data_IF_896065049048
#
_entry.id   IF_896065049048
#
_cell.length_a   1.000
_cell.length_b   1.000
_cell.length_c   1.000
_cell.angle_alpha   90.00
_cell.angle_beta   90.00
_cell.angle_gamma   90.00
#
_symmetry.space_group_name_H-M   'P 1'
#
loop_
_entity.id
_entity.type
_entity.pdbx_description
1 polymer ?
#
# COMPACT_ATOMS: atom_id res chain seq x y z
N UNK A 1 -2.10 0.91 -22.19
CA UNK A 1 -0.84 1.93 -22.42
C UNK A 1 0.31 0.41 -22.09
N UNK A 2 1.18 -0.15 -23.03
CA UNK A 2 1.79 -1.16 -23.52
C UNK A 2 3.30 -0.77 -22.61
N UNK A 3 3.08 -2.09 -21.59
CA UNK A 3 4.78 -2.14 -20.56
C UNK A 3 5.75 -2.68 -21.27
N UNK A 4 6.50 -2.08 -22.52
CA UNK A 4 7.81 -2.72 -22.61
C UNK A 4 8.92 -2.74 -22.24
N UNK A 5 8.91 -4.46 -21.39
CA UNK A 5 10.44 -4.98 -20.86
C UNK A 5 11.50 -5.27 -22.07
N UNK A 6 12.11 -3.82 -22.06
CA UNK A 6 13.47 -3.89 -23.09
C UNK A 6 14.39 -4.04 -22.33
N UNK A 7 14.90 -4.98 -22.91
CA UNK A 7 16.72 -5.27 -22.70
C UNK A 7 17.01 -4.21 -23.88
N UNK A 8 18.13 -3.61 -22.82
CA UNK A 8 19.56 -2.46 -23.90
C UNK A 8 19.23 -2.55 -25.37
N UNK A 9 19.62 -4.43 -25.38
CA UNK A 9 20.14 -4.65 -27.47
C UNK A 9 18.92 -4.44 -27.90
N UNK A 10 17.67 -4.49 -27.29
CA UNK A 10 16.30 -4.28 -28.32
C UNK A 10 15.80 -3.49 -28.31
N UNK A 11 16.00 -1.95 -27.73
CA UNK A 11 15.44 -0.75 -27.84
C UNK A 11 16.33 -0.09 -29.03
N UNK A 12 17.39 -0.42 -29.41
CA UNK A 12 18.14 0.17 -30.66
C UNK A 12 17.45 -0.60 -31.74
N UNK A 13 17.65 -1.77 -32.10
CA UNK A 13 16.83 -2.48 -32.88
C UNK A 13 15.34 -2.18 -33.36
N UNK A 14 14.80 -2.00 -32.27
CA UNK A 14 13.31 -1.60 -32.44
C UNK A 14 13.00 -0.10 -32.74
N UNK A 15 13.83 0.58 -32.50
CA UNK A 15 14.04 2.07 -32.80
C UNK A 15 14.36 2.06 -34.69
N UNK A 16 15.52 1.09 -34.89
CA UNK A 16 15.94 1.25 -36.02
C UNK A 16 15.02 0.39 -37.34
N UNK A 17 13.90 -0.74 -36.82
CA UNK A 17 12.95 -0.74 -37.42
C UNK A 17 12.02 0.15 -37.56
N UNK A 18 11.53 0.55 -36.69
CA UNK A 18 10.51 1.70 -36.70
C UNK A 18 10.83 2.96 -37.28
N UNK A 19 12.07 3.12 -37.28
CA UNK A 19 12.49 3.78 -38.24
C UNK A 19 12.50 3.60 -39.91
N UNK A 20 13.22 2.41 -40.59
CA UNK A 20 12.91 2.24 -41.10
C UNK A 20 11.65 1.17 -41.97
N UNK A 21 10.69 1.17 -40.89
CA UNK A 21 8.96 1.09 -41.46
C UNK A 21 8.45 2.24 -41.49
N UNK A 22 8.85 3.49 -41.04
CA UNK A 22 8.18 4.70 -40.81
C UNK A 22 7.17 4.86 -40.12
N UNK A 23 7.24 4.22 -39.14
CA UNK A 23 6.29 4.21 -37.69
C UNK A 23 6.51 4.72 -36.96
N UNK A 24 7.93 5.26 -36.87
CA UNK A 24 8.75 6.59 -35.74
C UNK A 24 9.25 7.14 -37.16
N UNK A 25 8.45 8.89 -37.17
CA UNK A 25 8.99 9.78 -37.86
C UNK A 25 9.50 10.72 -36.60
N UNK A 26 10.93 11.40 -36.95
CA UNK A 26 11.52 11.86 -36.24
C UNK A 26 11.16 13.06 -37.25
N UNK A 27 10.35 14.18 -35.75
CA UNK A 27 10.11 15.24 -36.71
C UNK A 27 11.30 16.51 -37.42
N UNK A 28 11.35 16.51 -38.77
CA UNK A 28 11.53 17.27 -39.60
C UNK A 28 12.28 18.74 -39.05
N UNK A 29 11.82 18.99 -37.82
CA UNK A 29 11.57 20.37 -37.68
C UNK A 29 12.63 20.91 -36.34
N UNK A 30 13.06 20.04 -35.62
CA UNK A 30 14.02 20.18 -34.76
C UNK A 30 15.49 20.79 -35.32
N UNK A 31 15.92 22.15 -34.99
CA UNK A 31 17.02 22.51 -35.43
C UNK A 31 18.30 21.59 -34.37
N UNK A 32 19.12 21.51 -35.57
CA UNK A 32 20.60 19.84 -34.42
C UNK A 32 19.96 18.52 -34.17
N UNK A 33 19.53 18.28 -34.63
CA UNK A 33 19.16 16.39 -33.96
C UNK A 33 19.43 15.78 -34.91
N UNK A 34 19.44 16.05 -36.46
CA UNK A 34 19.92 15.34 -37.37
C UNK A 34 21.98 14.98 -37.47
N UNK A 35 22.52 16.43 -36.93
CA UNK A 35 24.20 16.08 -37.01
C UNK A 35 24.53 15.63 -35.96
N UNK A 36 24.13 15.28 -34.62
CA UNK A 36 24.89 14.39 -33.67
C UNK A 36 24.59 13.33 -33.74
N UNK A 37 23.51 12.51 -33.97
CA UNK A 37 22.95 10.84 -34.05
C UNK A 37 24.12 9.81 -34.54
N UNK A 38 24.79 10.58 -35.80
CA UNK A 38 26.02 9.60 -36.53
C UNK A 38 27.22 9.62 -35.66
N UNK A 39 27.15 10.04 -34.15
CA UNK A 39 28.62 10.17 -33.21
C UNK A 39 27.70 9.15 -31.82
N UNK A 40 27.02 8.98 -32.06
CA UNK A 40 26.09 8.57 -30.54
C UNK A 40 26.03 6.69 -30.20
N UNK A 41 27.19 6.06 -29.85
CA UNK A 41 27.11 4.88 -29.93
C UNK A 41 26.50 3.88 -28.73
N UNK A 42 26.31 4.45 -27.74
CA UNK A 42 25.35 4.25 -26.51
C UNK A 42 25.23 5.48 -25.55
N UNK A 43 24.42 4.88 -24.45
CA UNK A 43 23.51 5.74 -23.56
C UNK A 43 24.06 6.75 -23.09
N UNK A 44 25.54 6.39 -22.37
CA UNK A 44 25.92 7.67 -22.23
C UNK A 44 26.85 8.84 -23.14
N UNK A 45 26.73 8.22 -23.97
CA UNK A 45 27.16 9.23 -24.83
C UNK A 45 26.16 10.29 -25.49
N UNK A 46 24.69 9.41 -25.88
CA UNK A 46 23.80 10.29 -26.08
C UNK A 46 23.46 11.54 -24.50
N UNK A 47 23.58 10.72 -23.48
CA UNK A 47 23.67 12.01 -22.80
C UNK A 47 24.29 13.06 -22.40
N UNK A 48 25.70 12.96 -22.85
CA UNK A 48 26.50 13.90 -22.62
C UNK A 48 26.36 14.85 -23.75
N UNK A 49 25.73 14.06 -24.93
CA UNK A 49 25.39 15.38 -26.00
C UNK A 49 24.17 15.67 -25.84
N UNK A 50 23.06 15.23 -25.75
CA UNK A 50 21.92 15.93 -25.87
C UNK A 50 20.81 15.93 -24.28
N UNK A 51 21.78 15.29 -23.01
CA UNK A 51 21.05 15.51 -21.64
C UNK A 51 20.96 16.49 -21.39
N UNK A 52 21.14 17.93 -21.69
CA UNK A 52 20.56 19.15 -20.81
C UNK A 52 19.32 19.49 -21.95
N UNK A 53 19.10 18.91 -23.18
CA UNK A 53 17.93 19.46 -24.33
C UNK A 53 16.82 18.24 -24.07
N UNK A 54 17.42 16.95 -23.68
CA UNK A 54 16.29 15.82 -23.10
C UNK A 54 16.05 16.61 -21.29
N UNK A 55 16.70 16.73 -21.05
CA UNK A 55 16.18 17.32 -19.49
C UNK A 55 15.49 18.77 -19.34
N UNK A 56 15.56 19.31 -20.63
CA UNK A 56 14.85 20.27 -20.33
C UNK A 56 13.25 20.31 -21.23
N UNK A 57 13.38 19.25 -22.24
CA UNK A 57 11.73 19.02 -22.74
C UNK A 57 11.49 17.85 -21.67
N UNK A 58 11.83 17.02 -20.71
CA UNK A 58 11.13 16.84 -19.47
C UNK A 58 10.78 17.43 -18.37
N UNK A 59 11.67 18.78 -18.20
CA UNK A 59 10.94 19.49 -16.92
C UNK A 59 9.83 20.51 -17.86
N UNK A 60 10.11 20.64 -19.16
CA UNK A 60 9.30 21.24 -20.08
C UNK A 60 6.98 21.02 -19.78
N UNK A 61 7.70 19.82 -20.13
CA UNK A 61 6.34 18.71 -20.37
C UNK A 61 5.68 18.25 -19.05
N UNK A 62 6.73 17.85 -17.97
CA UNK A 62 6.67 17.21 -16.73
C UNK A 62 7.31 18.19 -15.63
N UNK A 63 5.88 19.58 -15.35
CA UNK A 63 6.28 20.51 -14.30
C UNK A 63 6.67 19.65 -13.27
N UNK A 64 7.64 20.00 -12.37
CA UNK A 64 8.30 19.29 -11.35
C UNK A 64 6.74 19.77 -9.85
N UNK A 65 6.40 19.10 -8.80
CA UNK A 65 5.34 19.78 -8.19
C UNK A 65 6.47 20.04 -7.37
N UNK A 66 7.07 20.37 -6.91
CA UNK A 66 8.26 21.17 -6.01
C UNK A 66 9.37 21.37 -6.70
N UNK A 67 9.73 22.48 -7.03
CA UNK A 67 11.48 22.71 -7.27
C UNK A 67 11.93 23.33 -5.90
N UNK A 68 13.04 22.95 -5.63
CA UNK A 68 13.69 23.13 -4.54
C UNK A 68 14.68 23.72 -4.44
N UNK A 69 15.04 24.54 -5.82
CA UNK A 69 15.85 25.58 -6.22
C UNK A 69 15.22 26.76 -6.01
N UNK A 70 14.22 26.72 -6.28
CA UNK A 70 12.96 28.02 -7.22
C UNK A 70 12.45 28.20 -5.89
N UNK A 71 11.43 27.26 -4.59
CA UNK A 71 10.56 27.45 -3.89
C UNK A 71 11.15 27.10 -2.64
N UNK A 72 10.98 27.86 -1.27
CA UNK A 72 10.53 27.59 0.20
C UNK A 72 9.88 26.10 0.30
N UNK A 73 10.36 25.63 1.13
CA UNK A 73 9.42 24.29 1.25
C UNK A 73 8.31 25.55 2.73
N UNK A 74 7.59 24.91 2.65
CA UNK A 74 6.28 24.93 3.49
C UNK A 74 6.56 24.52 5.14
N UNK A 75 5.88 25.89 5.35
CA UNK A 75 5.86 25.90 7.18
C UNK A 75 5.38 24.73 7.37
N UNK A 76 4.43 24.10 7.31
CA UNK A 76 3.99 22.80 8.02
C UNK A 76 4.94 21.20 7.40
N UNK A 77 5.92 21.67 6.44
CA UNK A 77 7.10 20.36 6.26
C UNK A 77 7.68 20.77 7.71
N UNK A 78 8.68 21.87 7.06
CA UNK A 78 9.49 22.97 8.61
C UNK A 78 9.10 22.13 10.06
N UNK A 79 7.80 22.49 10.37
CA UNK A 79 7.77 22.24 11.46
C UNK A 79 7.52 20.96 12.30
N UNK A 80 7.06 19.29 11.13
CA UNK A 80 7.50 18.17 11.10
C UNK A 80 8.69 18.02 11.00
N UNK A 81 9.85 18.73 10.07
CA UNK A 81 11.46 18.68 10.70
C UNK A 81 11.60 18.89 11.99
N UNK A 82 11.35 20.42 12.02
CA UNK A 82 11.57 20.68 13.54
C UNK A 82 11.27 19.52 14.83
N UNK A 83 9.80 19.12 14.65
CA UNK A 83 9.36 18.20 16.18
C UNK A 83 9.97 16.70 15.92
N UNK A 84 10.59 16.06 14.85
CA UNK A 84 11.44 15.34 14.25
C UNK A 84 12.93 15.95 15.17
N UNK A 85 13.97 16.27 14.41
CA UNK A 85 14.45 17.04 14.97
C UNK A 85 14.65 17.12 16.91
N UNK A 86 13.94 17.33 17.10
CA UNK A 86 13.50 17.56 18.74
C UNK A 86 13.40 16.64 19.30
N UNK A 87 12.89 15.61 18.93
CA UNK A 87 12.20 14.24 19.69
C UNK A 87 13.47 13.13 19.09
N UNK A 88 13.56 13.14 18.15
CA UNK A 88 14.52 12.15 17.19
C UNK A 88 15.72 12.21 17.08
N UNK A 89 16.60 13.11 17.58
CA UNK A 89 17.93 13.98 17.56
C UNK A 89 18.82 13.77 16.48
N UNK A 90 17.95 14.01 14.97
CA UNK A 90 18.53 14.28 13.88
C UNK A 90 17.07 14.75 12.54
N UNK A 91 17.76 15.38 11.83
CA UNK A 91 16.85 16.07 10.93
C UNK A 91 16.77 15.37 9.96
N UNK A 92 15.53 15.29 8.85
CA UNK A 92 15.25 14.36 7.39
C UNK A 92 16.45 14.85 6.45
N UNK A 93 16.90 14.52 5.39
CA UNK A 93 17.96 15.16 4.38
C UNK A 93 16.69 16.25 3.62
N UNK A 94 17.57 17.31 2.95
CA UNK A 94 16.62 17.71 2.10
C UNK A 94 16.11 17.08 1.18
N UNK A 95 16.75 16.02 0.38
CA UNK A 95 15.83 15.45 -0.40
C UNK A 95 14.61 14.92 0.38
N UNK A 96 14.74 14.26 1.11
CA UNK A 96 12.77 13.53 1.95
C UNK A 96 12.39 14.87 1.91
N UNK A 97 12.58 16.17 2.21
CA UNK A 97 11.82 17.47 2.71
C UNK A 97 11.08 17.69 1.64
N UNK A 98 12.19 17.98 0.39
CA UNK A 98 11.54 18.24 -1.36
C UNK A 98 10.11 17.25 -1.74
N UNK A 99 10.65 15.55 -1.46
CA UNK A 99 9.88 14.84 -1.95
C UNK A 99 8.50 14.99 -0.64
N UNK A 100 8.77 14.92 0.13
CA UNK A 100 7.22 15.56 1.24
C UNK A 100 6.69 16.69 1.02
N UNK A 101 6.67 17.49 0.44
CA UNK A 101 6.44 18.97 0.21
C UNK A 101 5.91 18.62 -0.87
N UNK A 102 6.35 17.49 -2.34
CA UNK A 102 5.65 17.51 -3.60
C UNK A 102 4.84 16.62 -3.48
N UNK A 103 4.98 15.32 -2.48
CA UNK A 103 4.18 14.97 -2.13
C UNK A 103 2.48 15.40 -0.97
N UNK A 104 2.62 16.50 -0.34
CA UNK A 104 1.91 17.15 0.53
C UNK A 104 0.86 18.31 -0.81
N UNK A 105 1.52 18.70 -1.51
CA UNK A 105 1.02 19.16 -3.01
C UNK A 105 0.03 18.76 -4.31
N UNK A 106 0.91 17.36 -3.90
CA UNK A 106 -0.27 16.36 -5.03
C UNK A 106 -1.39 16.25 -4.31
N UNK A 107 -1.63 15.53 -2.99
CA UNK A 107 -2.10 15.58 -2.31
C UNK A 107 -3.58 16.71 -1.88
N UNK A 108 -3.37 17.70 -1.84
CA UNK A 108 -4.34 18.48 -1.87
C UNK A 108 -4.69 19.04 -3.22
N UNK A 109 -4.86 18.06 -4.06
CA UNK A 109 -4.84 18.83 -5.78
C UNK A 109 -6.00 17.33 -6.27
N UNK A 110 -5.04 16.34 -5.82
CA UNK A 110 -5.34 14.81 -6.16
C UNK A 110 -5.86 14.19 -4.96
N UNK A 111 -6.09 12.82 -4.92
CA UNK A 111 -6.98 12.23 -4.41
C UNK A 111 -5.45 10.70 -3.96
N UNK A 112 -4.88 10.91 -4.37
CA UNK A 112 -3.65 9.73 -4.79
C UNK A 112 -1.98 10.85 -4.81
N UNK A 113 -1.49 10.30 -4.67
CA UNK A 113 0.27 10.16 -4.79
C UNK A 113 0.73 9.20 -4.66
N UNK A 114 1.85 9.02 -5.42
CA UNK A 114 2.94 7.91 -5.85
C UNK A 114 4.39 8.09 -5.62
N UNK A 115 5.11 7.50 -4.84
CA UNK A 115 6.23 7.96 -4.09
C UNK A 115 7.46 6.55 -4.99
N UNK A 116 8.28 6.81 -5.68
CA UNK A 116 9.08 5.71 -6.34
C UNK A 116 10.33 6.50 -5.97
N UNK A 117 11.17 5.09 -4.77
CA UNK A 117 12.36 5.35 -4.63
C UNK A 117 12.87 4.00 -4.13
N UNK A 118 13.99 4.02 -3.72
CA UNK A 118 15.10 3.21 -4.10
C UNK A 118 14.64 2.67 -2.38
N UNK A 119 15.22 1.44 -1.96
CA UNK A 119 15.28 0.64 -0.61
C UNK A 119 16.39 1.38 0.28
N UNK A 120 16.11 2.17 1.38
CA UNK A 120 16.70 2.87 2.37
C UNK A 120 16.48 4.46 2.11
N UNK A 121 15.95 4.89 1.26
CA UNK A 121 15.32 6.06 0.56
C UNK A 121 14.60 6.53 1.97
N UNK A 122 13.99 6.70 2.78
CA UNK A 122 13.32 6.82 3.93
C UNK A 122 12.11 7.47 3.54
N UNK A 123 11.69 6.41 2.69
CA UNK A 123 9.85 6.82 1.67
C UNK A 123 8.76 6.28 3.35
N UNK A 124 9.04 5.26 4.43
CA UNK A 124 8.09 5.63 5.52
C UNK A 124 8.02 7.03 6.00
N UNK A 125 9.81 8.01 6.18
CA UNK A 125 9.68 9.03 7.09
C UNK A 125 8.75 10.28 6.39
N UNK A 126 9.25 9.58 4.45
CA UNK A 126 8.76 11.30 3.92
C UNK A 126 7.35 10.93 3.41
N UNK A 127 6.65 9.41 3.62
CA UNK A 127 4.84 9.58 3.47
C UNK A 127 4.44 9.97 5.02
N UNK A 128 4.95 10.04 6.20
CA UNK A 128 4.52 10.21 7.63
C UNK A 128 4.53 11.43 7.41
N UNK A 129 5.92 12.44 6.83
CA UNK A 129 5.63 14.56 6.94
C UNK A 129 4.74 14.54 5.92
N UNK A 130 4.71 14.35 4.63
CA UNK A 130 3.59 14.31 4.01
C UNK A 130 2.54 14.80 4.67
N UNK A 131 1.83 13.66 4.83
CA UNK A 131 0.56 13.34 5.71
C UNK A 131 0.58 14.39 6.87
N UNK A 132 1.50 14.46 7.88
CA UNK A 132 1.68 15.66 9.05
C UNK A 132 1.29 17.11 8.13
N UNK A 133 2.19 16.87 7.53
CA UNK A 133 2.72 18.06 7.15
C UNK A 133 1.07 18.92 6.41
N UNK A 134 -0.11 17.82 5.57
CA UNK A 134 -1.69 18.15 4.99
C UNK A 134 -2.19 18.12 5.88
N UNK A 135 -2.27 17.46 7.28
CA UNK A 135 -3.13 17.83 7.99
C UNK A 135 -2.78 18.72 8.74
N UNK A 136 -2.08 19.88 9.20
CA UNK A 136 -1.34 21.08 9.70
C UNK A 136 -1.56 21.64 8.69
N UNK A 137 -1.72 21.70 7.78
CA UNK A 137 -2.32 22.98 6.49
C UNK A 137 -3.79 23.03 6.46
N UNK A 138 -4.73 21.53 7.12
CA UNK A 138 -6.24 21.74 7.01
C UNK A 138 -5.93 22.26 7.66
N UNK A 139 -5.52 21.72 9.08
CA UNK A 139 -6.01 22.31 10.74
C UNK A 139 -6.04 23.82 10.50
N UNK A 140 -4.57 24.18 9.77
CA UNK A 140 -4.50 25.71 9.75
C UNK A 140 -5.73 26.49 9.05
N UNK A 141 -5.93 26.00 7.65
CA UNK A 141 -7.44 26.12 6.74
C UNK A 141 -8.75 26.02 7.96
N UNK A 142 -8.89 26.09 8.89
CA UNK A 142 -9.89 25.53 10.06
C UNK A 142 -10.97 24.98 9.12
N UNK A 143 -10.17 23.65 8.13
CA UNK A 143 -11.35 22.94 7.67
C UNK A 143 -12.39 22.18 8.39
N UNK A 144 -13.38 21.75 8.30
CA UNK A 144 -14.20 21.56 8.85
C UNK A 144 -14.19 19.63 9.31
N UNK A 145 -13.72 18.91 10.82
CA UNK A 145 -13.72 17.73 10.46
C UNK A 145 -12.01 17.56 10.57
N UNK A 146 -10.82 18.66 10.44
CA UNK A 146 -9.40 18.16 10.03
C UNK A 146 -8.95 18.33 11.29
N UNK A 147 -9.22 18.38 12.22
CA UNK A 147 -8.81 18.22 13.75
C UNK A 147 -7.56 17.23 14.44
N UNK A 148 -8.74 15.94 14.06
CA UNK A 148 -7.62 14.77 13.83
C UNK A 148 -8.46 14.09 12.83
N UNK A 149 -7.06 12.96 12.57
CA UNK A 149 -7.82 11.89 11.15
C UNK A 149 -6.60 10.52 11.98
N UNK A 150 -8.26 9.85 10.94
CA UNK A 150 -8.20 8.37 11.23
C UNK A 150 -7.27 7.64 9.89
N UNK A 151 -6.28 7.40 10.17
CA UNK A 151 -4.94 6.88 8.88
C UNK A 151 -5.13 5.60 8.80
N UNK A 152 -4.71 4.88 7.57
CA UNK A 152 -4.90 3.58 7.49
C UNK A 152 -3.44 2.94 6.60
N UNK A 153 -2.56 2.48 7.59
CA UNK A 153 -1.57 1.74 6.19
C UNK A 153 -0.96 0.38 6.72
N UNK A 154 -0.90 -0.08 5.48
CA UNK A 154 -1.00 -1.08 4.74
C UNK A 154 0.49 -1.23 4.41
N UNK A 155 0.93 -2.57 4.98
CA UNK A 155 2.45 -2.75 4.79
C UNK A 155 2.85 -4.26 5.05
N UNK A 156 3.82 -4.73 4.83
CA UNK A 156 4.48 -6.17 4.69
C UNK A 156 4.31 -6.41 6.59
N UNK A 157 4.08 -7.98 6.84
CA UNK A 157 4.01 -8.17 8.18
C UNK A 157 5.36 -7.50 8.88
N UNK A 158 6.59 -7.78 8.24
CA UNK A 158 7.83 -7.84 9.29
C UNK A 158 8.13 -6.31 9.48
N UNK A 159 7.55 -5.12 9.04
CA UNK A 159 7.69 -3.69 9.26
C UNK A 159 6.36 -3.19 9.64
N UNK A 160 5.59 -3.77 10.17
CA UNK A 160 4.48 -3.02 10.79
C UNK A 160 4.92 -1.90 12.43
N UNK A 161 5.73 -2.92 13.14
CA UNK A 161 6.54 -2.15 14.30
C UNK A 161 6.81 -1.01 14.35
N UNK A 162 8.19 -1.44 13.22
CA UNK A 162 8.84 0.20 12.68
C UNK A 162 7.97 1.40 12.11
N UNK A 163 6.71 0.55 11.34
CA UNK A 163 5.97 2.01 11.15
C UNK A 163 5.19 2.70 12.23
N UNK A 164 4.99 1.72 13.20
CA UNK A 164 4.53 2.41 14.28
C UNK A 164 5.18 2.89 14.89
N UNK A 165 6.59 2.80 15.74
CA UNK A 165 7.76 3.60 15.75
C UNK A 165 8.08 5.06 15.06
N UNK A 166 8.30 4.94 13.65
CA UNK A 166 8.71 5.66 12.94
C UNK A 166 7.07 6.99 12.79
N UNK A 167 6.33 6.28 13.04
CA UNK A 167 4.70 7.42 13.10
C UNK A 167 5.26 8.53 14.09
N UNK A 168 5.89 7.40 15.55
CA UNK A 168 5.56 8.08 16.85
C UNK A 168 6.91 9.01 16.70
N UNK A 169 8.31 8.98 16.18
CA UNK A 169 9.23 9.88 15.97
C UNK A 169 9.14 10.94 15.08
N UNK A 170 7.75 10.82 13.59
CA UNK A 170 7.78 11.69 13.06
C UNK A 170 6.72 12.35 13.20
N UNK A 171 5.64 12.30 14.08
CA UNK A 171 4.45 12.98 13.92
C UNK A 171 3.88 13.27 15.42
N UNK A 172 3.81 14.61 15.51
CA UNK A 172 3.43 15.32 16.95
C UNK A 172 2.03 14.60 17.33
N UNK A 173 1.62 14.78 18.53
CA UNK A 173 -0.30 14.49 18.81
C UNK A 173 -0.95 13.36 18.50
N UNK A 174 -0.22 12.44 17.94
CA UNK A 174 -0.62 10.96 17.02
C UNK A 174 -0.62 9.50 18.12
N UNK A 175 -1.36 9.03 17.91
CA UNK A 175 -1.22 7.43 18.39
C UNK A 175 -1.61 6.12 17.03
N UNK A 176 -0.22 5.38 17.39
CA UNK A 176 -0.16 4.49 15.89
C UNK A 176 -0.04 3.15 17.06
N UNK A 177 -0.92 1.93 16.52
CA UNK A 177 -1.04 0.96 16.59
C UNK A 177 -0.64 0.23 15.83
N UNK A 178 0.04 -1.11 15.91
CA UNK A 178 -0.34 -2.44 14.85
C UNK A 178 -1.62 -3.50 14.95
N UNK A 179 -3.00 -3.28 14.02
CA UNK A 179 -4.14 -3.92 14.08
C UNK A 179 -3.86 -5.23 14.12
N UNK A 180 -3.89 -6.02 14.91
CA UNK A 180 -4.07 -7.77 14.75
C UNK A 180 -5.11 -8.60 14.45
N UNK A 181 -6.54 -7.44 14.90
CA UNK A 181 -8.14 -8.34 14.84
C UNK A 181 -8.81 -7.26 14.97
N UNK A 182 -9.99 -7.55 15.28
CA UNK A 182 -11.21 -6.27 15.30
C UNK A 182 -11.31 -5.23 16.69
N UNK A 183 -10.49 -6.32 17.27
CA UNK A 183 -10.82 -5.90 18.70
C UNK A 183 -10.00 -4.74 18.38
N UNK A 184 -8.51 -4.52 18.07
CA UNK A 184 -7.74 -3.60 18.40
C UNK A 184 -8.31 -2.92 17.22
N UNK A 185 -8.79 -3.01 16.49
CA UNK A 185 -9.39 -1.72 15.74
C UNK A 185 -10.78 -1.12 16.31
N UNK A 186 -11.44 -1.40 16.70
CA UNK A 186 -12.21 -0.93 17.29
C UNK A 186 -12.28 -0.72 19.03
N UNK A 187 -10.70 -0.88 19.21
CA UNK A 187 -9.77 0.05 20.70
C UNK A 187 -9.47 1.64 19.85
N UNK A 188 -8.87 1.03 18.37
CA UNK A 188 -8.21 2.08 18.18
C UNK A 188 -9.28 3.73 17.58
N UNK A 189 -10.65 3.04 17.00
CA UNK A 189 -11.22 3.54 16.68
C UNK A 189 -12.25 4.47 18.00
N UNK A 190 -12.31 3.71 18.82
CA UNK A 190 -12.92 4.69 20.14
C UNK A 190 -12.23 5.41 21.01
N UNK A 191 -10.72 5.48 20.68
CA UNK A 191 -9.61 6.54 20.47
C UNK A 191 -9.37 7.40 20.04
N UNK A 192 -9.90 7.54 19.04
CA UNK A 192 -10.24 8.19 17.48
C UNK A 192 -11.31 9.01 18.24
N UNK A 193 -12.85 8.59 18.52
CA UNK A 193 -13.75 8.93 18.72
C UNK A 193 -13.65 9.75 20.06
N UNK A 194 -12.98 9.81 20.73
CA UNK A 194 -12.95 10.15 22.33
C UNK A 194 -11.95 10.92 22.59
N UNK A 195 -10.94 10.74 21.55
CA UNK A 195 -9.35 11.49 22.46
C UNK A 195 -9.20 12.42 21.12
N UNK A 196 -8.52 13.71 21.40
CA UNK A 196 -7.95 14.73 20.30
C UNK A 196 -7.10 14.34 19.44
N UNK A 197 -6.23 13.05 19.51
CA UNK A 197 -5.34 12.65 18.74
C UNK A 197 -5.42 12.05 17.31
N UNK A 198 -4.66 12.50 16.55
CA UNK A 198 -5.10 11.83 15.22
C UNK A 198 -4.64 10.15 15.27
N UNK A 199 -4.80 9.62 14.89
CA UNK A 199 -5.05 7.87 15.18
C UNK A 199 -4.28 7.15 13.57
N UNK A 200 -3.26 6.64 13.60
CA UNK A 200 -2.62 5.54 12.72
C UNK A 200 -2.76 4.11 12.83
N UNK A 201 -3.87 3.03 12.09
CA UNK A 201 -4.04 1.91 12.58
C UNK A 201 -3.12 1.04 11.18
N UNK A 202 -1.99 0.45 11.81
CA UNK A 202 -1.08 -0.05 11.19
C UNK A 202 -1.46 -1.77 10.65
N UNK A 203 -1.91 -2.50 9.30
CA UNK A 203 -1.87 -3.83 9.01
C UNK A 203 -1.21 -3.71 8.21
N UNK A 204 -0.88 -5.56 8.56
CA UNK A 204 -0.55 -6.18 7.78
C UNK A 204 -0.96 -6.51 6.43
N UNK A 205 -0.36 -6.67 5.31
CA UNK A 205 -1.28 -6.80 3.72
C UNK A 205 -1.97 -8.11 3.82
N UNK A 206 -1.62 -9.42 4.67
CA UNK A 206 -2.64 -10.53 5.00
C UNK A 206 -3.26 -10.15 6.00
N UNK A 207 -3.10 -9.47 6.91
CA UNK A 207 -4.60 -8.62 7.75
C UNK A 207 -5.28 -8.12 7.02
N UNK A 208 -4.62 -7.29 6.17
CA UNK A 208 -5.81 -6.38 5.48
C UNK A 208 -6.57 -7.09 4.34
N UNK A 209 -5.86 -8.11 3.79
CA UNK A 209 -6.26 -9.01 3.01
C UNK A 209 -7.74 -9.93 3.78
N UNK A 210 -7.10 -10.54 4.40
CA UNK A 210 -7.57 -11.62 5.38
C UNK A 210 -8.38 -11.06 6.50
N UNK A 211 -8.71 -10.03 6.18
CA UNK A 211 -9.68 -9.06 7.54
C UNK A 211 -11.36 -9.52 7.36
N UNK A 212 -12.02 -10.03 6.33
CA UNK A 212 -12.99 -10.96 6.50
C UNK A 212 -13.26 -11.98 7.30
N UNK A 213 -14.88 -12.01 7.81
CA UNK A 213 -15.31 -12.97 8.93
C UNK A 213 -15.12 -14.08 8.14
N UNK A 214 -14.36 -15.24 8.58
CA UNK A 214 -14.19 -16.82 7.90
C UNK A 214 -15.28 -17.31 9.24
N UNK A 215 -16.17 -18.53 8.30
CA UNK A 215 -17.28 -19.35 9.26
C UNK A 215 -16.78 -20.86 8.07
N UNK A 216 -17.78 -21.74 9.12
CA UNK A 216 -17.46 -23.41 7.89
C UNK A 216 -18.50 -23.16 7.06
N UNK A 217 -17.87 -23.76 5.99
CA UNK A 217 -18.49 -23.48 4.59
C UNK A 217 -19.73 -24.97 4.13
N UNK A 218 -20.04 -26.07 5.11
CA UNK A 218 -20.41 -26.31 5.11
C UNK A 218 -22.05 -26.92 5.33
N UNK A 219 -22.65 -27.43 4.98
CA UNK A 219 -24.37 -27.73 4.79
C UNK A 219 -24.38 -28.67 5.53
N UNK A 220 -25.27 -28.21 6.59
CA UNK A 220 -26.13 -29.55 7.54
C UNK A 220 -27.37 -30.34 6.51
N UNK A 221 -26.96 -31.58 6.65
CA UNK A 221 -28.37 -32.15 5.68
C UNK A 221 -29.03 -32.93 7.09
N UNK A 222 -30.22 -32.58 7.45
CA UNK A 222 -31.18 -33.09 8.12
C UNK A 222 -31.47 -34.68 7.98
N UNK A 223 -31.83 -34.87 6.87
CA UNK A 223 -31.61 -36.20 6.76
C UNK A 223 -30.68 -37.41 6.36
N UNK A 224 -29.65 -37.42 6.34
CA UNK A 224 -28.38 -37.76 6.78
C UNK A 224 -27.52 -37.36 7.95
N UNK A 225 -28.25 -36.44 8.47
CA UNK A 225 -27.85 -36.12 10.43
C UNK A 225 -26.03 -35.72 10.24
N UNK A 226 -25.48 -35.00 9.18
CA UNK A 226 -24.28 -34.73 8.80
C UNK A 226 -24.07 -33.57 7.83
N UNK A 227 -22.86 -33.15 8.58
CA UNK A 227 -22.38 -32.29 7.82
C UNK A 227 -21.43 -32.13 6.44
N UNK A 228 -22.16 -31.82 4.90
CA UNK A 228 -21.79 -32.23 3.73
C UNK A 228 -20.91 -30.93 3.17
N UNK A 229 -19.59 -31.46 2.60
CA UNK A 229 -18.93 -30.67 1.66
C UNK A 229 -19.78 -29.91 0.52
N UNK A 230 -19.73 -28.29 0.67
CA UNK A 230 -20.51 -27.52 -0.28
C UNK A 230 -19.90 -27.83 -1.77
N UNK A 231 -19.13 -28.62 -2.02
CA UNK A 231 -18.77 -28.58 -3.31
C UNK A 231 -18.82 -30.15 -3.68
N UNK A 232 -18.41 -31.22 -3.37
CA UNK A 232 -18.96 -32.70 -3.57
C UNK A 232 -19.76 -33.28 -3.04
N UNK A 233 -20.72 -32.45 -1.79
CA UNK A 233 -22.05 -33.25 -1.53
C UNK A 233 -21.09 -34.25 -0.34
N UNK A 234 -20.10 -34.77 -0.46
CA UNK A 234 -19.63 -36.27 0.37
C UNK A 234 -19.94 -35.54 1.94
N UNK A 235 -20.20 -36.63 2.95
CA UNK A 235 -20.62 -36.36 4.65
C UNK A 235 -18.85 -35.97 4.65
N UNK A 236 -18.73 -34.72 5.61
CA UNK A 236 -17.68 -34.68 6.62
C UNK A 236 -17.04 -35.83 8.02
N UNK A 237 -16.24 -36.39 7.66
CA UNK A 237 -15.94 -37.28 8.45
C UNK A 237 -14.45 -36.77 9.93
N UNK A 238 -14.47 -37.02 10.79
CA UNK A 238 -13.70 -36.89 11.67
C UNK A 238 -13.07 -38.18 12.61
N UNK A 239 -11.82 -38.02 12.54
CA UNK A 239 -11.24 -39.28 13.89
C UNK A 239 -11.42 -39.12 14.97
N UNK A 240 -12.08 -40.00 15.81
CA UNK A 240 -12.11 -39.65 17.52
C UNK A 240 -10.88 -41.10 17.98
N UNK A 241 -10.13 -41.02 19.13
CA UNK A 241 -9.58 -41.85 19.51
C UNK A 241 -10.61 -41.94 20.98
N UNK A 242 -10.60 -43.50 21.17
CA UNK A 242 -10.79 -43.98 22.92
C UNK A 242 -10.61 -44.68 22.62
N UNK A 243 -9.77 -45.38 24.10
CA UNK A 243 -9.06 -46.17 24.85
C UNK A 243 -8.09 -46.58 23.52
N UNK A 244 -7.46 -45.93 22.79
CA UNK A 244 -6.30 -46.35 21.90
C UNK A 244 -6.63 -46.59 20.67
N UNK A 245 -8.34 -46.94 20.28
CA UNK A 245 -9.07 -47.22 19.08
C UNK A 245 -9.54 -46.22 18.51
N UNK A 246 -8.95 -46.09 17.23
CA UNK A 246 -9.08 -45.00 16.43
C UNK A 246 -10.59 -44.94 15.77
N UNK A 247 -11.26 -44.39 15.16
CA UNK A 247 -12.89 -44.76 14.34
C UNK A 247 -13.38 -43.65 13.90
N UNK A 248 -13.66 -43.25 12.85
CA UNK A 248 -14.14 -42.46 11.63
C UNK A 248 -15.81 -42.12 12.30
N UNK A 249 -16.49 -40.92 12.26
CA UNK A 249 -17.82 -40.43 12.77
C UNK A 249 -18.17 -39.20 12.05
N UNK A 250 -19.06 -38.60 11.47
CA UNK A 250 -19.67 -37.62 10.91
C UNK A 250 -19.34 -37.14 11.82
N UNK A 251 -18.47 -35.69 11.38
CA UNK A 251 -18.21 -34.77 12.05
C UNK A 251 -19.27 -33.93 12.67
N UNK A 252 -19.53 -33.70 13.92
CA UNK A 252 -19.89 -32.48 14.90
C UNK A 252 -19.60 -31.28 14.17
N UNK A 253 -20.26 -30.39 15.37
CA UNK A 253 -20.35 -28.92 15.43
C UNK A 253 -19.00 -27.99 16.44
N UNK A 254 -18.70 -28.93 17.08
CA UNK A 254 -17.56 -28.77 17.74
C UNK A 254 -15.79 -29.06 16.39
N UNK A 255 -15.82 -29.92 15.36
CA UNK A 255 -14.68 -30.02 15.00
C UNK A 255 -14.89 -28.93 13.56
N UNK A 256 -15.93 -27.73 13.64
CA UNK A 256 -15.59 -26.42 13.08
C UNK A 256 -15.71 -25.31 14.18
N UNK A 257 -15.00 -25.46 15.20
CA UNK A 257 -14.38 -24.67 16.04
C UNK A 257 -13.35 -24.04 15.39
N UNK A 258 -13.29 -22.38 15.99
CA UNK A 258 -12.65 -21.62 15.71
C UNK A 258 -11.05 -21.83 15.51
N UNK A 259 -10.16 -23.03 16.59
CA UNK A 259 -9.18 -23.35 16.66
C UNK A 259 -8.80 -24.60 16.00
N UNK A 260 -9.53 -25.06 15.32
CA UNK A 260 -9.22 -26.17 14.51
C UNK A 260 -9.77 -25.74 13.23
N UNK A 261 -9.80 -24.36 12.30
CA UNK A 261 -9.65 -24.17 11.05
C UNK A 261 -9.34 -24.32 10.67
N UNK A 262 -7.38 -24.45 10.83
CA UNK A 262 -6.59 -24.19 10.09
C UNK A 262 -6.35 -25.54 9.09
N UNK A 263 -6.26 -26.50 9.23
CA UNK A 263 -6.40 -27.78 8.73
C UNK A 263 -8.09 -28.40 8.32
N UNK A 264 -8.95 -27.85 8.07
CA UNK A 264 -9.82 -28.26 7.32
C UNK A 264 -10.48 -28.15 5.96
N UNK A 265 -10.12 -29.38 5.63
CA UNK A 265 -10.45 -29.72 3.99
C UNK A 265 -11.18 -30.88 3.70
N UNK A 266 -11.92 -31.07 2.91
CA UNK A 266 -12.62 -32.21 2.63
C UNK A 266 -11.98 -33.27 1.91
N UNK A 267 -11.99 -34.45 2.57
CA UNK A 267 -11.03 -35.59 2.44
C UNK A 267 -11.52 -36.59 1.36
N UNK A 268 -12.44 -35.95 0.72
CA UNK A 268 -12.70 -36.54 -0.75
C UNK A 268 -12.66 -35.68 -2.01
N UNK A 269 -12.55 -34.28 -1.69
CA UNK A 269 -11.79 -33.54 -2.91
C UNK A 269 -11.11 -32.26 -2.51
N UNK A 270 -10.67 -32.59 -1.31
CA UNK A 270 -9.95 -31.07 -1.61
C UNK A 270 -10.39 -29.73 -0.80
N UNK A 271 -11.58 -29.70 -1.41
CA UNK A 271 -11.74 -28.51 -0.77
C UNK A 271 -12.05 -27.68 0.30
N UNK A 272 -11.59 -26.72 0.53
CA UNK A 272 -11.42 -26.25 2.15
C UNK A 272 -12.83 -25.66 3.20
N UNK A 273 -13.02 -26.19 3.91
CA UNK A 273 -14.63 -26.10 4.63
C UNK A 273 -14.40 -24.94 5.17
N UNK A 274 -13.57 -23.96 5.01
CA UNK A 274 -14.10 -22.71 5.70
C UNK A 274 -13.77 -21.41 4.65
N UNK A 275 -15.02 -20.57 4.38
CA UNK A 275 -14.84 -20.13 3.19
C UNK A 275 -15.39 -18.11 4.23
N UNK A 276 -15.25 -17.18 3.04
CA UNK A 276 -15.93 -16.21 4.21
C UNK A 276 -17.10 -16.25 4.08
N UNK A 277 -17.74 -15.56 5.03
CA UNK A 277 -19.24 -15.62 5.94
C UNK A 277 -18.98 -13.66 4.65
N UNK A 278 -20.77 -14.17 3.84
CA UNK A 278 -21.16 -13.29 2.92
C UNK A 278 -21.21 -12.10 3.61
N UNK A 279 -20.37 -11.08 2.54
CA UNK A 279 -19.98 -9.59 3.02
C UNK A 279 -21.25 -8.85 3.21
N UNK A 280 -22.43 -8.97 2.68
CA UNK A 280 -24.03 -8.33 2.67
C UNK A 280 -24.32 -8.51 4.14
N UNK A 281 -23.73 -9.12 5.28
CA UNK A 281 -24.23 -9.07 6.97
C UNK A 281 -22.80 -8.22 7.51
N UNK A 282 -22.08 -7.61 6.78
CA UNK A 282 -20.36 -7.06 7.55
C UNK A 282 -21.15 -5.62 7.79
N UNK A 283 -22.12 -5.27 8.22
CA UNK A 283 -22.15 -3.97 8.53
C UNK A 283 -21.51 -2.95 9.51
N UNK A 284 -20.76 -4.15 10.12
CA UNK A 284 -19.85 -3.12 10.77
C UNK A 284 -18.41 -2.73 10.68
N UNK A 285 -17.86 -3.23 9.49
CA UNK A 285 -16.58 -3.25 8.61
C UNK A 285 -16.68 -1.75 8.13
N UNK A 286 -17.84 -1.59 7.12
CA UNK A 286 -18.02 -0.70 6.63
C UNK A 286 -18.05 0.65 6.82
N UNK A 287 -18.43 0.97 8.36
CA UNK A 287 -19.08 1.97 8.80
C UNK A 287 -17.69 2.95 9.44
N UNK A 288 -16.06 2.52 9.16
CA UNK A 288 -14.96 2.93 9.33
C UNK A 288 -14.22 3.42 8.12
N UNK A 289 -14.89 3.21 6.93
CA UNK A 289 -14.73 4.16 5.69
C UNK A 289 -15.31 4.87 5.23
N UNK A 290 -16.35 5.29 5.86
CA UNK A 290 -17.17 7.31 5.73
C UNK A 290 -17.03 7.97 6.86
#
# INVERSE_FOLDING_TARGET
>A
VLTLKLEDKNVVEVLEEGLKTGNIQIPSAVPGFSDGFEKVNNVTEYLNTFGVTVADRIRNQFMPLFDPAGEPLSDEVLAINDFVTQHAGYSLYDAQLAVAEAVKRQLERKRAALIIAECGSGKTKIGSTALGALHGLWASQKKKGTEKSFNIIMCPSHVTKKWVREIGETLPDTYAMVVRNIADLNRLYAMYELGDKSVYAVFSKERARDGYMRGPAVRWNRRRRAFLCPDCDAVIEMDISEDGISYTVPADQFFFRKENRENHVCSHCGTPLWSAVNPSKRTEWVKIGE
#
